data_IF_153475431900
#
_entry.id   IF_153475431900
#
_cell.length_a   1.000
_cell.length_b   1.000
_cell.length_c   1.000
_cell.angle_alpha   90.00
_cell.angle_beta   90.00
_cell.angle_gamma   90.00
#
_symmetry.space_group_name_H-M   'P 1'
#
loop_
_entity.id
_entity.type
_entity.pdbx_description
1 polymer ?
#
# COMPACT_ATOMS: atom_id res chain seq x y z
N UNK A 1 3.81 15.48 1.49
CA UNK A 1 4.89 15.97 0.78
C UNK A 1 4.66 16.13 -0.84
N UNK A 2 5.48 17.28 -1.32
CA UNK A 2 4.44 17.81 -2.64
C UNK A 2 5.36 17.23 -3.49
N UNK A 3 5.22 16.59 -4.80
CA UNK A 3 6.41 16.13 -5.56
C UNK A 3 7.25 17.60 -6.39
N UNK A 4 8.27 17.48 -6.59
CA UNK A 4 9.27 18.38 -7.11
C UNK A 4 8.65 18.47 -8.47
N UNK A 5 8.19 17.63 -9.15
CA UNK A 5 7.08 17.75 -10.61
C UNK A 5 5.86 17.32 -10.55
N UNK A 6 5.14 17.36 -11.55
CA UNK A 6 3.70 17.27 -11.91
C UNK A 6 3.49 15.93 -12.06
N UNK A 7 3.14 15.05 -10.53
CA UNK A 7 2.88 13.97 -10.98
C UNK A 7 1.59 13.40 -11.93
N UNK A 8 1.22 13.77 -11.99
CA UNK A 8 -0.01 13.82 -13.41
C UNK A 8 0.45 13.14 -14.71
N UNK A 9 1.58 13.67 -14.56
CA UNK A 9 2.26 13.53 -16.18
C UNK A 9 3.06 12.33 -16.55
N UNK A 10 3.26 11.70 -15.04
CA UNK A 10 3.94 10.32 -14.85
C UNK A 10 2.87 9.31 -15.07
N UNK A 11 2.82 8.23 -15.93
CA UNK A 11 1.88 7.42 -16.29
C UNK A 11 2.28 6.22 -15.71
N UNK A 12 1.97 5.36 -14.82
CA UNK A 12 2.00 4.17 -14.87
C UNK A 12 3.17 3.15 -15.21
N UNK A 13 3.01 3.52 -16.91
CA UNK A 13 4.08 2.95 -17.90
C UNK A 13 5.40 3.41 -17.71
N UNK A 14 5.98 4.09 -17.37
CA UNK A 14 7.27 5.14 -16.94
C UNK A 14 7.79 3.58 -16.36
N UNK A 15 7.18 2.93 -15.14
CA UNK A 15 7.67 1.72 -15.00
C UNK A 15 7.30 0.71 -15.14
N UNK A 16 8.68 0.50 -16.19
CA UNK A 16 8.44 -1.01 -17.62
C UNK A 16 8.23 -2.09 -16.83
N UNK A 17 9.33 -3.02 -16.82
CA UNK A 17 9.19 -4.00 -16.10
C UNK A 17 9.83 -3.95 -14.79
N UNK A 18 8.97 -4.59 -14.00
CA UNK A 18 9.52 -4.57 -13.05
C UNK A 18 9.66 -6.17 -12.26
N UNK A 19 10.74 -6.70 -11.05
CA UNK A 19 9.86 -7.63 -10.59
C UNK A 19 8.83 -7.81 -9.32
N UNK A 20 7.91 -8.45 -8.97
CA UNK A 20 7.58 -8.47 -8.06
C UNK A 20 8.18 -8.31 -6.51
N UNK A 21 7.55 -7.23 -5.62
CA UNK A 21 8.50 -7.13 -4.41
C UNK A 21 7.10 -7.85 -3.49
N UNK A 22 7.98 -9.28 -2.62
CA UNK A 22 7.43 -9.43 -1.84
C UNK A 22 7.76 -9.22 0.32
N UNK A 23 6.65 -9.83 0.75
CA UNK A 23 6.67 -9.30 2.17
C UNK A 23 6.06 -10.20 3.18
N UNK A 24 6.61 -10.59 4.46
CA UNK A 24 5.41 -11.29 5.34
C UNK A 24 4.95 -10.41 6.56
N UNK A 25 3.68 -10.66 6.59
CA UNK A 25 3.36 -10.54 7.80
C UNK A 25 3.41 -10.45 9.30
N UNK A 26 3.80 -9.78 9.78
CA UNK A 26 4.90 -9.08 11.46
C UNK A 26 3.43 -9.05 11.96
N UNK A 27 2.77 -8.33 12.67
CA UNK A 27 1.40 -7.97 13.17
C UNK A 27 0.09 -7.73 12.68
N UNK A 28 -0.80 -8.10 13.07
CA UNK A 28 -2.04 -8.11 12.33
C UNK A 28 -2.75 -6.65 13.63
N UNK A 29 -3.35 -5.79 12.99
CA UNK A 29 -4.45 -4.83 13.82
C UNK A 29 -6.14 -4.82 13.25
N UNK A 30 -6.54 -4.66 13.34
CA UNK A 30 -8.30 -4.70 13.85
C UNK A 30 -9.10 -3.49 13.82
N UNK A 31 -8.13 -2.23 12.88
CA UNK A 31 -8.76 -1.00 13.44
C UNK A 31 -9.22 -0.20 12.14
N UNK A 32 -10.84 -0.07 12.75
CA UNK A 32 -11.30 0.58 11.11
C UNK A 32 -12.01 1.65 11.73
N UNK A 33 -11.02 3.11 10.87
CA UNK A 33 -11.85 4.22 10.92
C UNK A 33 -13.37 4.93 9.64
N UNK A 34 -14.02 5.68 10.00
CA UNK A 34 -15.09 6.20 9.49
C UNK A 34 -14.57 7.53 9.36
N UNK A 35 -13.73 8.50 9.74
CA UNK A 35 -13.00 9.43 9.48
C UNK A 35 -11.65 9.48 9.72
N UNK A 36 -10.99 8.90 9.24
CA UNK A 36 -9.20 8.65 9.25
C UNK A 36 -8.74 10.13 8.71
N UNK A 37 -9.24 11.32 7.89
CA UNK A 37 -8.31 11.90 7.28
C UNK A 37 -7.39 11.30 6.75
N UNK A 38 -7.37 10.38 6.46
CA UNK A 38 -5.79 9.92 5.33
C UNK A 38 -5.20 10.99 4.32
N UNK A 39 -3.66 11.20 4.23
CA UNK A 39 -3.69 11.97 3.32
C UNK A 39 -2.13 11.54 2.15
N UNK A 40 -2.93 11.00 1.03
CA UNK A 40 -1.50 10.49 -0.05
C UNK A 40 -0.75 11.63 -0.19
N UNK A 41 0.43 10.69 -0.30
CA UNK A 41 1.78 11.55 -0.57
C UNK A 41 1.25 11.83 -2.66
N UNK A 42 2.18 12.86 -3.04
CA UNK A 42 1.93 13.02 -4.55
C UNK A 42 3.41 11.84 -5.56
N UNK A 43 3.22 10.91 -4.99
CA UNK A 43 4.02 9.89 -5.89
C UNK A 43 3.43 8.85 -5.85
N UNK A 44 3.61 8.09 -7.23
CA UNK A 44 3.15 6.64 -7.66
C UNK A 44 4.01 5.41 -7.06
N UNK A 45 4.78 5.74 -7.01
CA UNK A 45 5.80 4.56 -6.53
C UNK A 45 6.43 4.42 -4.99
N UNK A 46 7.10 3.77 -4.80
CA UNK A 46 8.30 4.00 -3.59
C UNK A 46 9.20 2.26 -4.36
N UNK A 47 10.05 3.04 -3.84
CA UNK A 47 11.61 1.81 -3.45
C UNK A 47 11.54 1.43 -2.06
N UNK A 48 11.37 0.33 -1.84
CA UNK A 48 11.16 -0.57 -0.62
C UNK A 48 12.35 -1.30 -0.49
N UNK A 49 12.76 -1.49 0.62
CA UNK A 49 14.04 -1.89 1.26
C UNK A 49 13.71 -3.49 1.97
N UNK A 50 14.75 -3.80 1.51
CA UNK A 50 14.64 -5.44 2.80
C UNK A 50 14.86 -5.36 4.54
N UNK A 51 13.96 -5.84 4.83
CA UNK A 51 14.00 -5.71 6.37
C UNK A 51 12.72 -4.24 6.70
N UNK A 52 12.48 -3.38 5.63
CA UNK A 52 11.33 -2.42 6.28
C UNK A 52 10.19 -3.10 6.67
N UNK A 53 9.76 -2.31 7.74
CA UNK A 53 8.54 -2.60 8.40
C UNK A 53 6.99 -1.70 7.33
N UNK A 54 6.10 -1.95 7.03
CA UNK A 54 5.36 -1.00 6.56
C UNK A 54 4.00 -1.46 6.90
N UNK A 55 3.05 -0.48 7.24
CA UNK A 55 1.75 -0.94 7.92
C UNK A 55 0.57 -1.02 6.57
N UNK A 56 -0.15 -2.09 6.28
CA UNK A 56 -0.87 -1.85 5.72
C UNK A 56 -2.39 -2.22 5.23
N UNK A 57 -3.38 -0.98 5.12
CA UNK A 57 -4.75 -0.04 5.13
C UNK A 57 -4.86 -0.58 3.83
N UNK A 58 -6.17 -0.73 4.00
CA UNK A 58 -7.41 -1.06 2.95
C UNK A 58 -8.20 0.20 3.17
N UNK A 59 -8.96 0.75 1.52
CA UNK A 59 -9.98 1.26 1.50
C UNK A 59 -10.38 0.85 0.60
N UNK A 60 -12.58 1.31 0.28
CA UNK A 60 -12.96 1.26 -0.64
C UNK A 60 -13.25 2.04 -1.60
N UNK A 61 -13.29 3.74 -0.72
CA UNK A 61 -12.90 5.24 -1.73
C UNK A 61 -12.35 4.98 -2.83
N UNK A 62 -12.79 6.07 -3.94
CA UNK A 62 -11.72 5.87 -5.13
C UNK A 62 -11.22 6.83 -4.44
N UNK A 63 -9.76 6.19 -4.43
CA UNK A 63 -8.80 7.15 -4.14
C UNK A 63 -7.30 7.10 -4.83
N UNK A 64 -6.27 7.91 -5.30
CA UNK A 64 -5.34 8.23 -5.97
C UNK A 64 -3.92 9.44 -5.24
N UNK A 65 -3.00 9.08 -6.07
CA UNK A 65 -1.59 9.69 -5.52
C UNK A 65 -2.14 11.34 -5.11
N UNK A 66 -1.77 11.61 -3.69
CA UNK A 66 -2.04 13.67 -3.51
C UNK A 66 -4.05 13.66 -3.09
N UNK A 67 -4.56 12.48 -3.49
CA UNK A 67 -5.53 12.72 -2.63
C UNK A 67 -5.84 11.89 -1.02
N UNK A 68 -7.18 11.86 -0.80
CA UNK A 68 -7.15 10.89 1.05
C UNK A 68 -8.29 10.57 1.08
N UNK A 69 -8.55 9.41 2.13
CA UNK A 69 -9.66 8.92 2.06
C UNK A 69 -9.81 8.71 3.60
N UNK A 70 -11.12 8.53 4.04
CA UNK A 70 -11.59 8.39 5.55
C UNK A 70 -11.96 7.30 5.68
N UNK A 71 -12.94 6.69 5.33
CA UNK A 71 -13.38 4.99 5.44
C UNK A 71 -11.73 4.35 5.17
N UNK A 72 -11.19 3.73 6.33
CA UNK A 72 -9.64 3.06 5.93
C UNK A 72 -10.22 2.37 7.08
N UNK A 73 -9.28 0.85 7.01
CA UNK A 73 -9.22 -0.43 7.99
C UNK A 73 -7.81 -0.48 7.93
N UNK A 74 -7.02 -0.45 8.84
CA UNK A 74 -5.29 -0.76 9.04
C UNK A 74 -5.80 -2.75 9.69
N UNK A 75 -4.90 -3.41 8.74
CA UNK A 75 -5.54 -4.36 8.52
C UNK A 75 -3.78 -5.31 9.29
N UNK A 76 -3.13 -4.82 9.37
CA UNK A 76 -1.33 -5.16 9.85
C UNK A 76 -0.53 -4.50 9.23
N UNK A 77 1.06 -5.12 10.19
CA UNK A 77 2.37 -4.99 9.62
C UNK A 77 2.95 -5.67 8.78
N UNK A 78 3.63 -5.61 7.81
CA UNK A 78 4.56 -6.14 6.68
C UNK A 78 6.38 -6.17 6.81
N UNK A 79 6.95 -7.10 6.84
CA UNK A 79 8.46 -6.56 6.91
C UNK A 79 8.28 -7.48 5.16
N UNK A 80 9.17 -5.99 4.96
CA UNK A 80 9.36 -6.76 2.93
C UNK A 80 11.07 -7.69 3.40
N UNK A 81 10.65 -9.06 2.08
CA UNK A 81 11.46 -9.99 2.24
C UNK A 81 12.07 -9.93 0.85
N UNK A 82 11.56 -9.42 -0.05
CA UNK A 82 11.78 -9.14 -1.70
C UNK A 82 12.13 -7.83 -1.77
N UNK A 83 13.00 -6.94 -1.98
CA UNK A 83 13.19 -5.50 -1.52
C UNK A 83 12.78 -4.94 -3.62
N UNK A 84 12.09 -3.85 -3.77
CA UNK A 84 12.09 -3.56 -5.23
C UNK A 84 11.18 -2.19 -5.24
N UNK A 85 10.37 -2.09 -6.40
CA UNK A 85 9.47 -0.67 -6.46
C UNK A 85 8.03 -1.23 -5.85
N UNK A 86 7.23 -1.12 -5.50
CA UNK A 86 5.96 -0.62 -5.60
C UNK A 86 5.01 0.29 -6.26
N UNK A 87 4.17 -0.06 -6.68
CA UNK A 87 3.55 1.51 -8.21
C UNK A 87 2.25 1.54 -7.82
N UNK A 88 1.67 2.70 -7.48
CA UNK A 88 0.35 2.39 -7.75
C UNK A 88 -0.65 1.97 -8.95
N UNK A 89 -1.55 1.17 -8.65
CA UNK A 89 -2.15 0.22 -9.62
C UNK A 89 -1.42 -1.13 -9.57
N UNK A 90 -0.71 -1.54 -8.89
CA UNK A 90 0.02 -2.82 -8.50
C UNK A 90 -1.13 -3.82 -7.94
N UNK A 91 -1.40 -4.90 -8.03
CA UNK A 91 -1.99 -5.73 -7.62
C UNK A 91 -1.24 -6.42 -6.09
N UNK A 92 -2.26 -6.06 -5.27
CA UNK A 92 -1.72 -7.35 -4.00
C UNK A 92 -2.34 -8.23 -3.25
N UNK A 93 -1.42 -9.37 -3.20
CA UNK A 93 -1.95 -10.35 -2.68
C UNK A 93 -1.40 -10.77 -1.33
N UNK A 94 -2.33 -11.43 -0.38
CA UNK A 94 -2.49 -12.03 0.16
C UNK A 94 -2.24 -13.52 -0.22
N UNK A 95 -1.02 -14.31 0.29
CA UNK A 95 -1.16 -15.53 -0.36
C UNK A 95 -1.06 -15.71 -1.79
N UNK A 96 -2.03 -16.02 -2.05
CA UNK A 96 -2.86 -16.46 -3.67
C UNK A 96 -4.16 -15.64 -3.65
N UNK A 97 -4.57 -14.97 -2.53
CA UNK A 97 -5.50 -14.30 -2.72
C UNK A 97 -5.44 -12.56 -2.83
N UNK A 98 -6.55 -12.08 -4.16
CA UNK A 98 -6.26 -10.74 -4.44
C UNK A 98 -6.68 -9.93 -3.17
N UNK A 99 -6.04 -9.24 -2.66
CA UNK A 99 -6.66 -7.96 -1.68
C UNK A 99 -7.01 -6.43 -2.08
N UNK A 100 -6.76 -6.61 -3.43
CA UNK A 100 -6.96 -4.98 -4.47
C UNK A 100 -6.16 -4.42 -4.77
N UNK A 101 -5.81 -3.06 -5.28
CA UNK A 101 -5.43 -2.70 -6.13
C UNK A 101 -4.37 -1.29 -4.82
N UNK A 102 -2.63 -1.56 -5.08
CA UNK A 102 -2.21 -0.66 -4.14
C UNK A 102 -2.61 1.34 -5.20
N UNK A 103 -3.30 1.57 -4.14
CA UNK A 103 -3.86 3.67 -4.74
C UNK A 103 -2.52 4.35 -3.99
N UNK A 104 -1.67 4.24 -2.98
CA UNK A 104 -0.57 4.91 -2.37
C UNK A 104 -0.24 5.12 -1.30
N UNK A 105 0.49 5.90 -0.45
CA UNK A 105 0.87 5.77 0.33
C UNK A 105 0.45 7.27 1.12
N UNK A 106 0.53 6.68 2.85
CA UNK A 106 0.81 7.95 3.57
C UNK A 106 1.91 7.78 4.64
N UNK A 107 2.72 9.17 4.76
CA UNK A 107 3.56 9.00 5.84
C UNK A 107 3.19 9.78 7.05
N UNK A 108 2.71 9.89 7.31
CA UNK A 108 2.24 10.12 8.85
C UNK A 108 3.17 9.92 10.14
N UNK A 109 3.54 8.62 9.90
CA UNK A 109 4.21 7.86 11.15
C UNK A 109 5.68 7.41 10.15
N UNK A 110 6.34 8.79 9.49
CA UNK A 110 7.93 8.95 9.35
C UNK A 110 8.41 9.07 10.44
N UNK A 111 9.52 8.55 10.59
CA UNK A 111 10.24 7.45 10.18
C UNK A 111 9.88 5.86 10.78
N UNK A 112 9.41 5.50 11.66
CA UNK A 112 8.78 4.24 11.92
C UNK A 112 8.68 3.81 10.43
N UNK A 113 7.03 4.01 9.95
CA UNK A 113 6.85 3.41 8.90
C UNK A 113 6.32 4.04 7.82
N UNK A 114 5.83 3.65 6.89
CA UNK A 114 4.60 4.02 5.91
C UNK A 114 3.30 3.37 5.34
N UNK A 115 2.57 4.17 5.84
CA UNK A 115 0.88 3.49 5.49
C UNK A 115 1.30 3.11 4.27
N UNK A 116 1.26 2.05 3.93
CA UNK A 116 0.69 1.07 2.12
C UNK A 116 -0.94 1.57 1.94
N UNK A 117 -1.70 1.89 1.07
CA UNK A 117 -3.23 2.09 1.43
C UNK A 117 -3.49 1.19 -0.24
N UNK A 118 -4.26 0.17 0.14
CA UNK A 118 -4.75 -0.46 -1.11
C UNK A 118 -5.90 -0.58 -1.14
N UNK A 119 -6.45 0.22 -2.51
CA UNK A 119 -7.72 -0.15 -2.57
C UNK A 119 -8.71 -1.95 -2.97
N UNK A 120 -9.56 -2.34 -1.90
CA UNK A 120 -10.27 -3.33 -1.61
C UNK A 120 -11.86 -3.21 -2.09
N UNK A 121 -12.80 -4.22 -2.76
CA UNK A 121 -13.89 -4.08 -2.99
C UNK A 121 -14.79 -3.33 -2.20
N UNK A 122 -14.60 -3.76 -0.26
CA UNK A 122 -15.20 -3.83 0.74
C UNK A 122 -14.48 -3.75 1.77
N UNK A 123 -14.70 -3.36 3.35
CA UNK A 123 -13.87 -2.72 4.58
C UNK A 123 -14.12 -3.79 5.30
N UNK A 124 -14.62 -5.19 5.01
CA UNK A 124 -14.52 -6.49 5.89
C UNK A 124 -13.43 -6.50 6.02
N UNK A 125 -13.02 -7.11 7.37
CA UNK A 125 -11.58 -7.93 7.57
C UNK A 125 -11.56 -8.68 6.76
N UNK A 126 -10.21 -8.60 5.92
CA UNK A 126 -9.47 -10.19 5.41
C UNK A 126 -8.88 -10.98 6.02
N UNK A 127 -8.99 -12.10 5.74
CA UNK A 127 -7.93 -13.11 6.72
C UNK A 127 -7.36 -13.03 6.15
N UNK A 128 -6.47 -12.70 7.58
CA UNK A 128 -4.72 -12.87 7.47
C UNK A 128 -4.25 -13.10 8.95
N UNK A 129 -2.82 -13.79 8.57
CA UNK A 129 -2.18 -14.21 9.98
C UNK A 129 -0.83 -13.78 9.60
N UNK A 130 -0.07 -13.63 10.95
CA UNK A 130 1.39 -13.51 10.85
C UNK A 130 2.32 -14.84 10.39
N UNK A 131 2.93 -14.23 9.30
CA UNK A 131 3.78 -15.18 8.67
C UNK A 131 3.30 -15.09 7.06
N UNK A 132 2.22 -14.78 6.84
CA UNK A 132 1.55 -14.52 5.80
C UNK A 132 1.92 -14.18 4.41
N UNK A 133 2.14 -14.38 3.45
CA UNK A 133 3.09 -13.34 2.35
C UNK A 133 2.22 -12.51 1.72
N UNK A 134 2.66 -11.02 2.09
CA UNK A 134 1.99 -10.08 1.12
C UNK A 134 2.98 -9.92 -0.29
N UNK A 135 2.09 -9.79 -1.51
CA UNK A 135 3.00 -9.65 -2.77
C UNK A 135 2.14 -8.74 -3.30
N UNK A 136 2.95 -8.06 -4.27
CA UNK A 136 2.95 -6.52 -5.27
C UNK A 136 3.22 -7.02 -6.37
N UNK A 137 2.24 -6.89 -7.29
CA UNK A 137 2.84 -7.28 -8.87
C UNK A 137 2.05 -6.61 -9.58
N UNK A 138 2.45 -6.31 -10.74
CA UNK A 138 1.83 -5.42 -11.52
C UNK A 138 0.79 -6.37 -12.40
N UNK A 139 -0.55 -5.41 -12.01
CA UNK A 139 -1.75 -6.22 -13.02
C UNK A 139 -1.90 -5.52 -14.32
#
# INVERSE_FOLDING_TARGET
MSAPYDFRRVTTSVYGDKRPVEGETVALLHIFFEDRGLKLIETKSRAVRHEEIHELMITNENVEPGGGANRVRAIGFFEITKSGLIVAGDDVWIEDRLLGKLVGFDVTHMPNHINVVVKAENLDEPELRVGDRIRFSRG
#
